data_IF_151138417359
#
_entry.id   IF_151138417359
#
_cell.length_a   1.000
_cell.length_b   1.000
_cell.length_c   1.000
_cell.angle_alpha   90.00
_cell.angle_beta   90.00
_cell.angle_gamma   90.00
#
_symmetry.space_group_name_H-M   'P 1'
#
loop_
_entity.id
_entity.type
_entity.pdbx_description
1 polymer ?
#
# COMPACT_ATOMS: atom_id res chain seq x y z
N UNK A 1 4.26 -2.50 0.50
CA UNK A 1 5.85 -1.67 0.86
C UNK A 1 4.89 -0.31 0.50
N UNK A 2 5.30 0.43 -0.61
CA UNK A 2 4.45 1.30 -1.14
C UNK A 2 2.95 2.01 -0.80
N UNK A 3 2.38 1.18 -0.58
CA UNK A 3 0.94 1.44 0.40
C UNK A 3 1.12 2.18 1.88
N UNK A 4 2.13 1.59 2.17
CA UNK A 4 1.92 1.63 3.71
C UNK A 4 3.48 3.33 4.25
N UNK A 5 4.59 2.97 3.46
CA UNK A 5 5.98 3.52 3.91
C UNK A 5 6.85 4.19 2.92
N UNK A 6 6.96 3.90 1.49
CA UNK A 6 7.33 4.51 0.58
C UNK A 6 6.51 6.36 0.35
N UNK A 7 7.36 7.01 0.25
CA UNK A 7 6.77 8.62 -0.52
C UNK A 7 8.40 9.07 -0.31
N UNK A 8 8.11 9.82 -2.19
CA UNK A 8 9.02 11.23 -2.69
C UNK A 8 7.90 12.33 -2.27
N UNK A 9 9.02 12.97 -1.80
CA UNK A 9 8.40 14.23 -0.92
C UNK A 9 9.36 15.55 -1.62
N UNK A 10 9.05 16.32 -2.23
CA UNK A 10 9.86 17.41 -2.68
C UNK A 10 9.52 18.64 -1.41
N UNK A 11 9.78 19.69 -1.63
CA UNK A 11 9.60 20.91 -0.18
C UNK A 11 9.19 21.89 -1.59
N UNK A 12 8.64 22.68 -0.91
CA UNK A 12 7.97 24.17 -1.95
C UNK A 12 9.40 24.54 -2.93
N UNK A 13 10.64 24.17 -2.21
CA UNK A 13 11.85 25.47 -3.32
C UNK A 13 12.25 24.37 -4.52
N UNK A 14 11.47 22.94 -4.24
CA UNK A 14 11.35 21.62 -5.10
C UNK A 14 12.81 20.83 -4.87
N UNK A 15 13.21 20.65 -4.00
CA UNK A 15 14.33 19.99 -3.52
C UNK A 15 13.83 18.40 -2.49
N UNK A 16 14.48 17.25 -3.39
CA UNK A 16 13.99 16.04 -2.73
C UNK A 16 14.39 15.93 -1.22
N UNK A 17 13.58 15.81 -0.35
CA UNK A 17 13.72 15.76 1.46
C UNK A 17 14.08 14.07 1.37
N UNK A 18 13.94 13.62 0.84
CA UNK A 18 13.57 11.47 0.92
C UNK A 18 14.29 11.05 0.46
N UNK A 19 15.62 11.79 -0.14
CA UNK A 19 16.43 11.27 -0.88
C UNK A 19 17.41 10.20 -0.34
N UNK A 20 17.23 9.88 0.78
CA UNK A 20 18.96 8.86 1.45
C UNK A 20 17.34 7.67 1.96
N UNK A 21 18.05 6.42 2.29
CA UNK A 21 17.44 5.43 3.07
C UNK A 21 16.65 5.43 4.36
N UNK A 22 17.40 6.82 5.03
CA UNK A 22 16.98 6.94 6.36
C UNK A 22 15.78 8.30 6.31
N UNK A 23 15.25 8.57 5.23
CA UNK A 23 13.98 9.18 4.94
C UNK A 23 12.98 8.36 3.78
N UNK A 24 13.49 7.78 3.22
CA UNK A 24 12.74 6.83 1.98
C UNK A 24 12.89 5.46 2.76
N UNK A 25 11.77 5.22 3.24
CA UNK A 25 11.34 3.59 4.19
C UNK A 25 11.62 2.41 2.72
N UNK A 26 12.41 1.69 2.89
CA UNK A 26 12.46 0.67 2.23
C UNK A 26 12.01 -0.56 3.39
N UNK A 27 10.96 -1.70 3.52
CA UNK A 27 10.79 -2.29 4.12
C UNK A 27 11.73 -3.34 4.59
N UNK A 28 11.96 -3.62 5.84
CA UNK A 28 13.44 -4.65 6.51
C UNK A 28 11.99 -5.97 6.60
N UNK A 29 12.66 -7.14 6.98
CA UNK A 29 12.42 -8.44 6.67
C UNK A 29 10.93 -8.56 7.98
N UNK A 30 11.22 -7.65 9.24
CA UNK A 30 10.20 -7.89 10.21
C UNK A 30 9.35 -7.01 10.11
N UNK A 31 9.20 -6.28 8.70
CA UNK A 31 7.56 -5.17 8.71
C UNK A 31 7.24 -6.16 7.46
N UNK A 32 7.04 -7.53 6.84
CA UNK A 32 6.80 -8.09 5.97
C UNK A 32 5.85 -8.86 6.66
N UNK A 33 4.67 -9.38 6.26
CA UNK A 33 3.61 -10.71 6.74
C UNK A 33 4.34 -11.90 6.50
N UNK A 34 3.84 -13.03 6.75
CA UNK A 34 4.00 -14.21 6.28
C UNK A 34 2.98 -14.34 4.85
N UNK A 35 3.70 -14.60 3.99
CA UNK A 35 3.22 -14.34 2.38
C UNK A 35 2.25 -16.33 2.72
N UNK A 36 1.15 -15.93 2.70
CA UNK A 36 0.70 -17.63 1.32
C UNK A 36 0.18 -17.39 0.24
N UNK A 37 0.72 -18.61 -0.56
CA UNK A 37 0.45 -18.14 -2.15
C UNK A 37 0.03 -19.54 -2.75
N UNK A 38 -0.79 -19.04 -3.56
CA UNK A 38 -1.91 -20.57 -4.23
C UNK A 38 -2.06 -19.73 -5.85
N UNK A 39 -1.90 -21.10 -6.84
CA UNK A 39 -2.74 -21.16 -8.46
C UNK A 39 -2.77 -21.60 -8.52
N UNK A 40 -3.62 -21.58 -9.81
CA UNK A 40 -4.53 -22.31 -10.85
C UNK A 40 -3.68 -21.86 -12.21
N UNK A 41 -4.31 -22.87 -13.24
CA UNK A 41 -3.17 -22.66 -14.33
C UNK A 41 -4.44 -22.69 -15.58
N UNK A 42 -3.69 -21.78 -16.39
CA UNK A 42 -5.15 -21.48 -17.87
C UNK A 42 -3.81 -20.96 -18.64
N UNK A 43 -4.01 -21.88 -19.25
CA UNK A 43 -2.90 -21.69 -20.14
C UNK A 43 -2.92 -20.24 -21.38
N UNK A 44 -1.81 -19.85 -21.85
CA UNK A 44 -2.13 -18.81 -23.24
C UNK A 44 -2.25 -19.75 -24.39
N UNK A 45 -3.40 -19.65 -25.06
CA UNK A 45 -3.57 -19.70 -26.49
C UNK A 45 -2.46 -19.46 -27.79
N UNK A 46 -1.72 -18.54 -27.27
CA UNK A 46 -0.60 -17.29 -28.34
C UNK A 46 0.23 -17.63 -28.44
N UNK A 47 1.14 -18.27 -26.84
CA UNK A 47 2.19 -18.74 -26.55
C UNK A 47 2.66 -19.78 -26.65
N UNK A 48 3.58 -20.33 -27.80
CA UNK A 48 3.92 -21.80 -27.82
C UNK A 48 3.98 -22.68 -26.83
N UNK A 49 4.34 -22.27 -25.77
CA UNK A 49 4.98 -22.87 -24.15
C UNK A 49 3.65 -23.16 -23.37
N UNK A 50 2.50 -21.98 -23.62
CA UNK A 50 1.50 -21.54 -22.90
C UNK A 50 1.19 -20.85 -21.76
N UNK A 51 2.95 -20.24 -21.45
CA UNK A 51 3.72 -19.55 -20.61
C UNK A 51 2.40 -18.10 -20.48
N UNK A 52 2.26 -17.35 -19.22
CA UNK A 52 2.01 -16.49 -19.17
C UNK A 52 2.85 -15.54 -18.13
N UNK A 53 3.65 -14.04 -17.72
CA UNK A 53 4.33 -13.47 -17.35
C UNK A 53 3.66 -13.18 -16.23
N UNK A 54 4.19 -13.40 -14.66
CA UNK A 54 3.91 -12.78 -13.77
C UNK A 54 4.60 -11.59 -12.44
N UNK A 55 5.66 -11.85 -13.22
CA UNK A 55 6.68 -11.11 -11.99
C UNK A 55 6.01 -9.70 -11.75
N UNK A 56 5.12 -8.43 -12.06
CA UNK A 56 4.51 -7.32 -11.90
C UNK A 56 3.51 -7.89 -11.38
N UNK A 57 3.03 -8.92 -10.68
CA UNK A 57 1.30 -9.26 -10.71
C UNK A 57 1.13 -8.97 -8.69
N UNK A 58 2.26 -9.03 -8.14
CA UNK A 58 2.87 -8.88 -6.74
C UNK A 58 2.44 -7.52 -6.73
N UNK A 59 3.40 -6.97 -7.21
CA UNK A 59 3.48 -5.31 -7.53
C UNK A 59 2.19 -4.72 -7.64
N UNK A 60 1.28 -5.53 -8.59
CA UNK A 60 -0.02 -4.59 -9.08
C UNK A 60 -0.85 -4.23 -8.17
N UNK A 61 -1.24 -5.90 -7.49
CA UNK A 61 -2.28 -6.35 -6.90
C UNK A 61 -2.27 -5.80 -5.55
N UNK A 62 -0.15 -5.41 -4.58
CA UNK A 62 -0.47 -5.51 -3.34
C UNK A 62 -0.93 -4.29 -2.78
N UNK A 63 -0.66 -2.99 -3.53
CA UNK A 63 -0.89 -1.80 -3.25
C UNK A 63 -2.58 -1.72 -2.97
N UNK A 64 -3.09 -2.04 -3.84
CA UNK A 64 -4.87 -1.57 -3.71
C UNK A 64 -5.24 -2.93 -2.94
N UNK A 65 -4.76 -4.23 -3.02
CA UNK A 65 -5.12 -5.09 -1.38
C UNK A 65 -5.02 -4.75 -0.14
N UNK A 66 -3.89 -3.26 0.47
CA UNK A 66 -3.41 -3.20 1.43
C UNK A 66 -4.48 -1.91 1.32
N UNK A 67 -4.63 -1.22 0.51
CA UNK A 67 -5.17 -0.02 0.87
C UNK A 67 -7.06 -0.18 1.29
N UNK A 68 -7.64 -0.97 0.58
CA UNK A 68 -8.83 -1.68 0.58
C UNK A 68 -9.07 -1.93 2.00
N UNK A 69 -8.14 -2.84 2.20
CA UNK A 69 -8.34 -3.45 4.01
C UNK A 69 -8.30 -2.47 4.92
N UNK A 70 -7.08 -1.29 4.68
CA UNK A 70 -7.60 -0.20 5.64
C UNK A 70 -8.78 0.39 5.72
N UNK A 71 -9.16 0.90 4.14
CA UNK A 71 -10.62 1.72 4.28
C UNK A 71 -11.69 0.70 4.74
N UNK A 72 -11.39 -0.45 4.54
CA UNK A 72 -12.76 -1.62 4.98
C UNK A 72 -12.72 -0.85 6.59
N UNK A 73 -11.71 -1.18 7.44
CA UNK A 73 -11.34 -1.23 8.86
C UNK A 73 -11.89 0.04 9.14
N UNK A 74 -11.82 1.13 8.61
CA UNK A 74 -12.58 2.27 8.60
C UNK A 74 -13.83 2.42 8.31
N UNK A 75 -14.27 1.72 7.50
CA UNK A 75 -15.64 2.13 6.82
C UNK A 75 -16.84 2.44 7.91
N UNK A 76 -17.15 1.81 9.04
CA UNK A 76 -17.66 1.83 9.91
C UNK A 76 -17.88 3.67 10.48
N UNK A 77 -16.80 4.29 9.82
CA UNK A 77 -16.49 5.99 10.68
C UNK A 77 -17.26 6.72 9.28
N UNK A 78 -17.55 5.78 7.96
CA UNK A 78 -17.81 6.61 6.92
C UNK A 78 -16.90 6.85 5.97
N UNK A 79 -15.58 6.30 6.32
CA UNK A 79 -14.08 6.47 5.52
C UNK A 79 -14.38 5.38 4.12
N UNK A 80 -14.32 6.36 3.13
CA UNK A 80 -14.64 5.72 1.85
C UNK A 80 -13.44 5.44 0.46
N UNK A 81 -12.01 6.30 1.01
CA UNK A 81 -11.07 6.73 0.42
C UNK A 81 -10.42 6.70 1.25
N UNK A 82 -8.68 6.48 1.04
CA UNK A 82 -7.56 7.19 1.42
C UNK A 82 -6.23 6.81 0.66
N UNK A 83 -6.21 8.40 0.47
CA UNK A 83 -4.76 8.86 -0.10
C UNK A 83 -3.29 7.73 0.42
N UNK A 84 -2.56 7.25 -0.76
CA UNK A 84 -1.29 6.55 -0.21
C UNK A 84 -0.12 7.82 0.31
N UNK A 85 0.72 7.15 0.72
CA UNK A 85 1.40 6.36 1.76
C UNK A 85 0.25 6.18 2.72
N UNK A 86 -0.11 5.59 3.83
CA UNK A 86 -1.07 4.94 4.81
C UNK A 86 -0.19 5.28 5.96
N UNK A 87 0.83 6.36 6.28
CA UNK A 87 1.51 6.45 7.60
C UNK A 87 0.52 6.16 8.86
N UNK A 88 1.26 5.81 9.51
CA UNK A 88 0.04 5.96 10.99
C UNK A 88 -0.07 7.22 11.42
N UNK A 89 0.61 8.33 11.29
CA UNK A 89 0.25 9.66 11.43
C UNK A 89 -0.99 10.03 10.52
N UNK A 90 -1.05 9.75 9.63
CA UNK A 90 -2.22 9.84 8.16
C UNK A 90 -4.04 9.25 9.16
N UNK A 91 -3.01 7.93 9.12
CA UNK A 91 -4.30 7.38 9.87
C UNK A 91 -5.22 7.66 11.53
N UNK A 92 -4.09 8.34 12.11
CA UNK A 92 -3.96 8.99 13.33
C UNK A 92 -5.13 10.29 13.06
N UNK A 93 -4.78 11.35 12.15
CA UNK A 93 -5.33 12.47 11.95
C UNK A 93 -6.79 12.08 11.70
N UNK A 94 -7.27 10.99 10.95
CA UNK A 94 -8.26 10.43 9.90
C UNK A 94 -9.12 9.78 11.23
N UNK A 95 -8.93 8.94 12.15
CA UNK A 95 -8.97 8.44 13.17
C UNK A 95 -9.74 9.82 14.02
N UNK A 96 -9.06 10.83 14.23
CA UNK A 96 -9.04 12.18 15.68
C UNK A 96 -10.28 13.16 14.63
N UNK A 97 -10.67 13.46 13.42
CA UNK A 97 -11.32 13.94 12.65
C UNK A 97 -12.63 13.24 12.70
N UNK A 98 -12.96 11.89 12.59
CA UNK A 98 -14.05 11.11 13.09
C UNK A 98 -14.52 10.59 14.52
N UNK A 99 -13.56 10.84 15.62
CA UNK A 99 -14.28 11.18 16.26
C UNK A 99 -14.94 12.33 17.18
N UNK A 100 -16.18 11.45 17.50
CA UNK A 100 -17.34 12.24 18.11
C UNK A 100 -16.58 12.55 19.62
N UNK A 101 -17.19 13.52 20.40
CA UNK A 101 -17.20 14.69 21.57
C UNK A 101 -17.61 13.31 22.28
N UNK A 102 -16.84 12.48 23.23
CA UNK A 102 -17.32 11.88 24.66
C UNK A 102 -18.49 12.71 25.37
N UNK A 103 -19.49 12.50 25.16
CA UNK A 103 -20.74 13.01 26.33
C UNK A 103 -20.20 12.45 27.50
#
# INVERSE_FOLDING_TARGET
>A
AQALFEEVVYDESGQLVTGTLMDYAVPKASFLPRFETARTVTPSPVNPLGVKGVGEAGTIACSPAVVNAVVDALSHLGVRHLDMPLKPERIWRVLQEHRQPRR
#
